data_IF_199815169047
#
_entry.id   IF_199815169047
#
_cell.length_a   1.000
_cell.length_b   1.000
_cell.length_c   1.000
_cell.angle_alpha   90.00
_cell.angle_beta   90.00
_cell.angle_gamma   90.00
#
_symmetry.space_group_name_H-M   'P 1'
#
loop_
_entity.id
_entity.type
_entity.pdbx_description
1 polymer ?
#
# COMPACT_ATOMS: atom_id res chain seq x y z
N UNK A 1 -12.96 -0.72 20.34
CA UNK A 1 -13.81 -0.68 19.30
C UNK A 1 -14.08 -1.86 18.41
N UNK A 2 -14.90 -2.48 18.41
CA UNK A 2 -14.95 -3.91 17.69
C UNK A 2 -14.58 -3.78 16.01
N UNK A 3 -13.86 -4.32 15.60
CA UNK A 3 -12.85 -4.64 14.48
C UNK A 3 -13.54 -6.07 13.70
N UNK A 4 -14.26 -6.77 14.29
CA UNK A 4 -13.82 -8.04 13.99
C UNK A 4 -14.61 -7.91 12.60
N UNK A 5 -16.13 -7.18 12.56
CA UNK A 5 -16.73 -6.94 11.34
C UNK A 5 -16.20 -6.20 10.40
N UNK A 6 -15.60 -5.51 10.51
CA UNK A 6 -14.77 -4.49 9.71
C UNK A 6 -14.20 -5.10 8.58
N UNK A 7 -15.24 -4.15 6.99
CA UNK A 7 -14.06 -4.19 6.12
C UNK A 7 -13.63 -3.16 5.32
N UNK A 8 -12.91 -3.14 4.40
CA UNK A 8 -12.87 -1.79 3.91
C UNK A 8 -11.69 -2.32 2.62
N UNK A 9 -11.51 -1.74 1.16
CA UNK A 9 -11.05 -1.38 0.31
C UNK A 9 -10.62 -0.14 -0.24
N UNK A 10 -9.41 0.04 -0.74
CA UNK A 10 -9.75 1.46 -1.59
C UNK A 10 -7.75 0.60 -2.42
N UNK A 11 -8.46 1.40 -3.64
CA UNK A 11 -6.85 1.27 -4.93
C UNK A 11 -6.66 2.62 -5.34
N UNK A 12 -5.60 3.14 -5.41
CA UNK A 12 -5.07 4.53 -5.60
C UNK A 12 -4.49 3.92 -7.03
N UNK A 13 -4.67 4.16 -8.29
CA UNK A 13 -3.50 4.12 -9.20
C UNK A 13 -3.01 5.61 -9.61
N UNK A 14 -1.53 5.81 -10.05
CA UNK A 14 -1.12 7.28 -10.10
C UNK A 14 -0.12 5.97 -11.35
N UNK A 15 -0.33 6.83 -12.50
CA UNK A 15 0.68 6.32 -14.35
C UNK A 15 1.50 7.95 -14.83
N UNK A 16 2.18 7.78 -14.93
CA UNK A 16 2.94 8.31 -16.17
C UNK A 16 3.87 8.15 -17.18
N UNK A 17 3.42 8.39 -18.57
CA UNK A 17 3.80 7.65 -19.47
C UNK A 17 3.81 5.73 -19.65
N UNK A 18 5.47 5.21 -19.57
CA UNK A 18 5.06 3.91 -19.66
C UNK A 18 5.55 2.99 -18.24
N UNK A 19 5.12 4.01 -17.21
CA UNK A 19 5.54 3.72 -15.59
C UNK A 19 4.05 3.90 -14.95
N UNK A 20 3.13 2.82 -13.91
CA UNK A 20 2.71 3.11 -13.25
C UNK A 20 2.73 2.29 -12.14
N UNK A 21 2.23 2.47 -10.82
CA UNK A 21 2.28 2.85 -9.64
C UNK A 21 0.53 1.99 -9.01
N UNK A 22 0.26 1.09 -8.17
CA UNK A 22 -0.93 1.04 -7.56
C UNK A 22 -1.11 0.89 -6.11
N UNK A 23 -1.43 1.58 -5.31
CA UNK A 23 -1.63 1.31 -3.96
C UNK A 23 -3.05 0.86 -3.36
N UNK A 24 -2.27 -0.30 -2.30
CA UNK A 24 -3.71 -0.81 -2.40
C UNK A 24 -4.12 -1.04 -1.18
N UNK A 25 -4.93 -1.09 -0.41
CA UNK A 25 -5.55 -1.27 1.32
C UNK A 25 -6.70 -2.52 1.09
N UNK A 26 -6.21 -3.44 1.56
CA UNK A 26 -7.63 -4.21 1.84
C UNK A 26 -7.54 -4.48 3.50
N UNK A 27 -9.18 -4.00 4.17
CA UNK A 27 -9.54 -4.61 5.80
C UNK A 27 -10.79 -5.91 5.55
N UNK A 28 -10.38 -7.57 5.91
CA UNK A 28 -11.62 -7.89 5.82
C UNK A 28 -11.55 -8.60 7.57
N UNK A 29 -13.01 -8.48 8.08
CA UNK A 29 -12.66 -9.16 9.21
C UNK A 29 -11.93 -8.16 10.16
N UNK A 30 -11.69 -7.24 10.39
CA UNK A 30 -10.24 -6.29 11.18
C UNK A 30 -8.94 -6.76 10.63
N UNK A 31 -8.82 -7.55 9.94
CA UNK A 31 -7.51 -7.59 9.63
C UNK A 31 -6.90 -7.50 7.96
N UNK A 32 -5.88 -6.75 7.64
CA UNK A 32 -5.33 -6.17 6.69
C UNK A 32 -4.62 -6.07 5.65
N UNK A 33 -4.26 -5.57 4.72
CA UNK A 33 -3.00 -5.45 4.08
C UNK A 33 -2.75 -4.22 3.57
N UNK A 34 -1.44 -3.74 2.87
CA UNK A 34 -1.43 -2.49 2.08
C UNK A 34 -0.22 -2.96 1.51
N UNK A 35 -0.43 -2.59 0.24
CA UNK A 35 1.02 -3.03 -1.39
C UNK A 35 0.77 -1.86 -1.96
N UNK A 36 2.04 -2.02 -2.50
CA UNK A 36 2.52 -1.24 -3.59
C UNK A 36 3.00 -2.12 -4.80
N UNK A 37 2.23 -2.06 -5.97
CA UNK A 37 2.64 -2.54 -7.20
C UNK A 37 3.42 -1.69 -8.12
N UNK A 38 4.07 -2.13 -9.08
CA UNK A 38 5.14 -1.33 -9.69
C UNK A 38 4.76 -1.69 -11.36
N UNK A 39 4.68 -1.19 -11.91
CA UNK A 39 4.31 -1.80 -13.59
C UNK A 39 5.19 -0.82 -14.52
N UNK A 40 5.25 -1.35 -15.54
CA UNK A 40 6.67 -0.82 -16.43
C UNK A 40 6.03 -1.78 -18.19
N UNK A 41 5.67 -0.37 -18.92
CA UNK A 41 5.68 -1.25 -20.06
C UNK A 41 3.94 -2.24 -20.34
N UNK A 42 3.32 -1.41 -19.30
CA UNK A 42 1.91 -2.62 -19.08
C UNK A 42 2.14 -3.76 -18.14
N UNK A 43 3.23 -4.12 -17.99
CA UNK A 43 3.60 -5.41 -16.85
C UNK A 43 4.07 -5.20 -15.84
N UNK A 44 3.68 -6.22 -14.77
CA UNK A 44 3.61 -5.94 -13.47
C UNK A 44 5.42 -6.47 -13.23
N UNK A 45 5.87 -5.41 -12.42
CA UNK A 45 7.50 -5.59 -12.44
C UNK A 45 7.69 -6.38 -11.02
N UNK A 46 7.24 -6.08 -10.07
CA UNK A 46 7.05 -5.86 -8.79
C UNK A 46 5.79 -5.29 -7.82
N UNK A 47 5.49 -6.00 -6.72
CA UNK A 47 4.70 -6.03 -5.93
C UNK A 47 5.32 -6.24 -4.23
N UNK A 48 5.36 -5.24 -3.62
CA UNK A 48 5.70 -5.51 -2.44
C UNK A 48 4.61 -4.91 -0.94
N UNK A 49 3.88 -5.96 -0.57
CA UNK A 49 2.88 -6.04 0.62
C UNK A 49 3.25 -6.27 1.62
N UNK A 50 2.56 -5.57 2.95
CA UNK A 50 2.91 -5.36 4.25
C UNK A 50 1.52 -5.40 4.44
N UNK A 51 1.56 -6.49 6.10
CA UNK A 51 0.66 -6.24 6.96
C UNK A 51 0.05 -5.16 7.25
N UNK A 52 -0.93 -4.73 7.59
CA UNK A 52 -2.10 -3.16 8.61
C UNK A 52 -1.79 -3.71 9.80
N UNK A 53 -0.84 -2.27 10.45
CA UNK A 53 -1.21 -2.59 12.17
C UNK A 53 -2.63 -2.20 12.80
N UNK A 54 -3.18 -2.90 13.93
CA UNK A 54 -4.67 -2.57 14.49
C UNK A 54 -4.70 -1.32 14.66
N UNK A 55 -3.55 -0.35 15.11
CA UNK A 55 -3.99 0.96 15.06
C UNK A 55 -4.03 1.26 13.64
N UNK A 56 -3.67 1.36 12.62
CA UNK A 56 -3.85 1.87 10.93
C UNK A 56 -5.26 1.95 10.68
N UNK A 57 -5.77 0.28 10.95
CA UNK A 57 -7.36 0.03 10.84
C UNK A 57 -7.99 0.62 11.53
N UNK A 58 -8.12 0.66 12.69
CA UNK A 58 -8.61 2.05 13.68
C UNK A 58 -8.78 3.46 13.12
N UNK A 59 -7.65 3.78 12.62
CA UNK A 59 -7.21 5.06 12.02
C UNK A 59 -8.13 5.46 11.15
N UNK A 60 -7.95 4.42 10.17
CA UNK A 60 -9.18 4.08 8.34
C UNK A 60 -10.05 3.86 8.65
N UNK A 61 -10.62 3.34 9.82
CA UNK A 61 -12.28 3.02 10.44
C UNK A 61 -13.17 4.80 10.67
N UNK A 62 -12.00 5.34 11.13
CA UNK A 62 -12.28 6.85 11.68
C UNK A 62 -11.76 7.43 10.55
N UNK A 63 -11.71 7.75 9.31
CA UNK A 63 -11.71 8.34 8.23
C UNK A 63 -9.88 9.04 8.35
N UNK A 64 -9.38 8.46 9.54
CA UNK A 64 -8.02 9.56 9.46
C UNK A 64 -6.97 9.72 8.49
N UNK A 65 -5.99 10.50 8.24
CA UNK A 65 -5.03 10.46 7.26
C UNK A 65 -3.98 9.59 8.29
N UNK A 66 -3.37 9.05 7.24
CA UNK A 66 -2.34 8.08 7.85
C UNK A 66 -0.67 8.11 7.27
N UNK A 67 -0.15 9.51 7.99
CA UNK A 67 1.12 9.66 7.68
C UNK A 67 2.23 8.74 7.41
N UNK A 68 2.83 8.16 6.05
CA UNK A 68 3.56 7.16 5.67
C UNK A 68 3.14 6.03 5.87
N UNK A 69 1.87 6.05 5.62
CA UNK A 69 0.90 4.52 5.58
C UNK A 69 2.06 3.49 4.59
N UNK A 70 2.33 4.02 3.56
CA UNK A 70 3.32 2.74 2.55
C UNK A 70 5.08 3.20 2.84
N UNK A 71 5.35 3.27 3.37
CA UNK A 71 6.86 4.25 3.57
C UNK A 71 7.23 2.38 3.51
N UNK A 72 6.73 1.60 3.87
CA UNK A 72 7.72 0.14 4.44
C UNK A 72 7.61 -1.01 2.91
N UNK A 73 6.83 -0.33 2.41
CA UNK A 73 6.23 -0.88 1.05
C UNK A 73 7.25 0.00 -0.34
N UNK A 74 8.56 0.22 0.54
CA UNK A 74 9.32 1.03 -0.87
C UNK A 74 10.51 -0.28 -1.57
N UNK A 75 11.11 -0.02 -2.14
CA UNK A 75 11.89 -1.04 -2.89
C UNK A 75 13.21 -0.72 -2.41
N UNK A 76 14.08 -1.24 -2.45
CA UNK A 76 15.71 -1.17 -2.31
C UNK A 76 15.80 -0.44 -2.83
N UNK A 77 16.21 0.99 -2.88
CA UNK A 77 17.14 1.37 -3.85
C UNK A 77 18.36 1.05 -3.26
N UNK A 78 19.13 0.27 -4.04
CA UNK A 78 20.35 0.43 -4.54
C UNK A 78 20.77 1.65 -5.13
N UNK A 79 21.61 2.56 -4.22
CA UNK A 79 22.12 3.68 -4.47
C UNK A 79 23.25 2.72 -5.56
N UNK A 80 23.11 3.43 -6.71
CA UNK A 80 24.24 3.31 -7.84
C UNK A 80 24.92 4.46 -7.47
N UNK A 81 26.51 4.23 -6.42
CA UNK A 81 27.28 4.58 -6.63
C UNK A 81 27.99 4.75 -7.97
N UNK A 82 27.87 5.72 -8.74
CA UNK A 82 28.70 5.88 -10.34
C UNK A 82 30.06 6.66 -9.36
N UNK A 83 31.02 5.80 -9.50
CA UNK A 83 32.26 6.02 -10.00
C UNK A 83 32.37 7.00 -10.84
#
# INVERSE_FOLDING_TARGET
MDLSKFHYSNVQKHGHGSTKKVRKVIIQKGKGYKSISFYKNGKLTKTIKRPLLSTHIEMIKKCQFIPGLFNDCKPVTRKLTRR
#
